data_IF_392109600130
#
_entry.id   IF_392109600130
#
_cell.length_a   1.000
_cell.length_b   1.000
_cell.length_c   1.000
_cell.angle_alpha   90.00
_cell.angle_beta   90.00
_cell.angle_gamma   90.00
#
_symmetry.space_group_name_H-M   'P 1'
#
loop_
_entity.id
_entity.type
_entity.pdbx_description
1 polymer ?
#
# COMPACT_ATOMS: atom_id res chain seq x y z
N UNK A 1 31.95 19.41 -10.46
CA UNK A 1 32.64 18.64 -10.47
C UNK A 1 32.67 17.98 -9.00
N UNK A 2 31.54 17.07 -8.47
CA UNK A 2 31.89 16.03 -7.51
C UNK A 2 32.51 14.65 -7.46
N UNK A 3 33.14 14.87 -6.82
CA UNK A 3 34.34 13.70 -6.21
C UNK A 3 33.99 12.23 -6.21
N UNK A 4 34.38 10.87 -6.71
CA UNK A 4 33.62 9.65 -6.71
C UNK A 4 33.77 9.29 -4.62
N UNK A 5 32.49 9.10 -4.59
CA UNK A 5 32.26 8.45 -3.63
C UNK A 5 33.30 7.12 -3.77
N UNK A 6 34.64 6.68 -2.93
CA UNK A 6 35.14 5.86 -2.72
C UNK A 6 34.15 4.25 -1.99
N UNK A 7 34.01 3.59 -2.79
CA UNK A 7 33.07 2.38 -2.25
C UNK A 7 34.43 2.05 -0.98
N UNK A 8 33.86 1.94 -0.27
CA UNK A 8 33.91 1.25 1.25
C UNK A 8 33.43 -0.49 0.58
N UNK A 9 34.63 -1.46 0.62
CA UNK A 9 34.21 -2.57 0.75
C UNK A 9 33.81 -3.24 1.40
N UNK A 10 32.67 -3.50 2.34
CA UNK A 10 32.52 -3.92 3.30
C UNK A 10 32.97 -5.57 3.46
N UNK A 11 33.42 -5.99 3.94
CA UNK A 11 34.00 -7.65 4.58
C UNK A 11 32.77 -8.09 4.17
N UNK A 12 33.46 -9.08 3.55
CA UNK A 12 31.57 -10.20 3.46
C UNK A 12 32.33 -10.77 4.85
N UNK A 13 30.41 -10.64 5.37
CA UNK A 13 30.77 -11.84 6.95
C UNK A 13 30.90 -13.04 6.36
N UNK A 14 31.92 -13.55 7.22
CA UNK A 14 31.92 -15.59 6.75
C UNK A 14 30.52 -15.60 6.76
N UNK A 15 30.54 -16.39 5.92
CA UNK A 15 29.21 -17.31 5.77
C UNK A 15 28.60 -18.45 6.48
N UNK A 16 29.46 -18.66 7.89
CA UNK A 16 29.48 -19.68 8.46
C UNK A 16 29.24 -18.92 10.10
N UNK A 17 28.71 -17.89 10.29
CA UNK A 17 28.22 -17.82 11.68
C UNK A 17 27.04 -18.20 12.92
N UNK A 18 26.85 -18.92 12.29
CA UNK A 18 25.46 -20.00 12.74
C UNK A 18 24.21 -19.39 12.30
N UNK A 19 23.78 -18.26 11.34
CA UNK A 19 22.94 -17.67 11.37
C UNK A 19 21.98 -18.54 9.77
N UNK A 20 21.08 -19.68 10.44
CA UNK A 20 20.57 -20.01 9.46
C UNK A 20 19.61 -19.07 9.11
N UNK A 21 19.37 -18.76 7.76
CA UNK A 21 18.60 -18.24 6.92
C UNK A 21 16.70 -18.45 7.59
N UNK A 22 16.34 -17.76 7.35
CA UNK A 22 14.63 -18.01 8.07
C UNK A 22 14.02 -18.12 6.47
N UNK A 23 13.57 -19.00 6.20
CA UNK A 23 12.72 -19.49 5.20
C UNK A 23 11.59 -19.04 4.60
N UNK A 24 11.16 -18.67 3.82
CA UNK A 24 9.34 -17.79 3.68
C UNK A 24 8.75 -18.61 4.20
N UNK A 25 7.63 -18.27 5.17
CA UNK A 25 6.68 -18.55 5.96
C UNK A 25 5.33 -18.72 5.26
N UNK A 26 4.92 -19.78 4.52
CA UNK A 26 3.17 -19.54 3.58
C UNK A 26 2.54 -18.56 4.40
N UNK A 27 2.13 -17.43 3.61
CA UNK A 27 1.05 -16.84 3.73
C UNK A 27 1.17 -15.40 4.40
N UNK A 28 3.02 -15.16 4.34
CA UNK A 28 3.37 -14.19 5.57
C UNK A 28 4.34 -13.70 4.54
N UNK A 29 3.96 -12.23 4.28
CA UNK A 29 4.52 -11.64 2.95
C UNK A 29 5.50 -12.11 1.69
N UNK A 30 4.47 -13.03 1.53
CA UNK A 30 4.38 -13.65 -0.20
C UNK A 30 2.56 -13.19 -0.56
N UNK A 31 2.67 -13.16 -1.98
CA UNK A 31 1.37 -13.09 -2.33
C UNK A 31 0.69 -14.21 -2.47
N UNK A 32 -1.07 -13.57 -2.01
CA UNK A 32 -2.19 -14.60 -2.54
C UNK A 32 -2.25 -14.94 -3.65
N UNK A 33 -2.50 -15.84 -4.18
CA UNK A 33 -2.67 -15.93 -5.99
C UNK A 33 -4.36 -15.82 -5.81
N UNK A 34 -4.76 -14.60 -7.07
CA UNK A 34 -5.83 -14.16 -7.27
C UNK A 34 -6.55 -13.35 -5.99
N UNK A 35 -5.32 -12.66 -4.88
CA UNK A 35 -5.98 -12.11 -4.32
C UNK A 35 -6.13 -10.42 -4.75
N UNK A 36 -7.52 -9.74 -4.49
CA UNK A 36 -7.94 -8.65 -4.47
C UNK A 36 -7.57 -8.07 -3.74
N UNK A 37 -7.55 -8.05 -2.40
CA UNK A 37 -7.70 -7.68 -1.32
C UNK A 37 -6.02 -7.15 -0.90
N UNK A 38 -5.75 -5.96 0.22
CA UNK A 38 -4.61 -5.51 0.94
C UNK A 38 -3.84 -7.16 1.37
N UNK A 39 -2.81 -6.83 1.34
CA UNK A 39 -1.83 -8.50 2.35
C UNK A 39 -2.21 -8.01 3.48
N UNK A 40 -2.08 -9.50 4.45
CA UNK A 40 -2.29 -9.43 5.65
C UNK A 40 -1.62 -8.35 6.46
N UNK A 41 -1.86 -7.97 7.54
CA UNK A 41 -1.57 -6.70 7.88
C UNK A 41 -0.78 -6.90 9.96
N UNK A 42 0.20 -6.90 9.52
CA UNK A 42 0.87 -7.76 11.07
C UNK A 42 0.96 -6.58 12.14
N UNK A 43 1.30 -4.88 11.99
CA UNK A 43 1.35 -3.95 12.66
C UNK A 43 -0.14 -3.30 13.27
N UNK A 44 -0.11 -2.88 14.82
CA UNK A 44 -1.38 -2.14 15.21
C UNK A 44 -1.98 -1.27 13.89
N UNK A 45 -1.43 -0.04 13.28
CA UNK A 45 -1.53 0.76 12.24
C UNK A 45 -1.91 0.00 11.16
N UNK A 46 -1.07 -0.94 10.68
CA UNK A 46 -1.55 -1.51 9.42
C UNK A 46 -2.55 -2.59 9.41
N UNK A 47 -3.15 -2.80 10.62
CA UNK A 47 -4.58 -3.41 10.98
C UNK A 47 -5.38 -2.42 10.88
N UNK A 48 -5.11 -1.16 11.17
CA UNK A 48 -6.19 0.16 11.62
C UNK A 48 -6.51 0.64 10.37
N UNK A 49 -4.99 0.59 9.35
CA UNK A 49 -5.58 0.64 8.08
C UNK A 49 -6.18 0.06 6.88
N UNK A 50 -6.23 -1.43 7.08
CA UNK A 50 -6.64 -1.94 6.47
C UNK A 50 -8.26 -2.14 6.51
N UNK A 51 -8.76 -1.88 8.37
CA UNK A 51 -9.84 -1.84 8.63
C UNK A 51 -10.87 -0.45 7.92
N UNK A 52 -10.08 0.53 7.80
CA UNK A 52 -10.38 1.70 7.38
C UNK A 52 -11.09 1.63 5.96
N UNK A 53 -9.84 0.77 5.21
CA UNK A 53 -10.37 0.44 4.25
C UNK A 53 -11.16 -0.36 3.57
N UNK A 54 -11.49 -1.64 3.89
CA UNK A 54 -12.36 -2.66 3.77
C UNK A 54 -13.27 -2.11 4.70
N UNK A 55 -13.42 -1.40 5.63
CA UNK A 55 -15.00 -1.42 6.91
C UNK A 55 -15.39 -0.09 6.51
N UNK A 56 -14.86 0.79 5.86
CA UNK A 56 -15.29 1.85 5.49
C UNK A 56 -15.26 2.56 3.99
N UNK A 57 -14.33 2.96 3.71
CA UNK A 57 -13.74 3.09 1.96
C UNK A 57 -14.78 2.12 1.17
N UNK A 58 -14.83 0.68 1.29
CA UNK A 58 -14.78 -0.46 0.10
C UNK A 58 -16.25 -0.33 0.41
N UNK A 59 -17.24 -0.09 1.65
CA UNK A 59 -18.51 0.04 1.27
C UNK A 59 -19.35 1.42 0.92
N UNK A 60 -18.20 2.11 0.84
CA UNK A 60 -18.78 3.62 1.06
C UNK A 60 -18.84 4.06 -0.62
N UNK A 61 -17.54 3.01 -0.98
CA UNK A 61 -17.51 3.59 -3.24
C UNK A 61 -18.03 2.27 -3.30
N UNK A 62 -18.94 1.12 -3.01
CA UNK A 62 -19.48 0.01 -3.38
C UNK A 62 -21.06 1.03 -3.37
N UNK A 63 -21.63 1.28 -2.46
CA UNK A 63 -22.92 2.16 -2.42
C UNK A 63 -23.07 3.11 -3.27
N UNK A 64 -21.53 4.22 -3.78
CA UNK A 64 -22.25 5.27 -4.37
C UNK A 64 -22.06 4.63 -5.66
N UNK A 65 -21.15 3.51 -6.40
CA UNK A 65 -21.02 2.88 -7.58
C UNK A 65 -22.08 2.23 -7.99
N UNK A 66 -22.89 1.67 -7.24
CA UNK A 66 -24.04 1.11 -7.55
C UNK A 66 -25.28 2.29 -7.33
N UNK A 67 -25.36 3.09 -7.11
CA UNK A 67 -26.52 3.86 -7.30
C UNK A 67 -26.01 4.79 -8.34
N UNK A 68 -24.80 5.40 -8.57
CA UNK A 68 -24.48 6.25 -10.04
C UNK A 68 -24.84 4.99 -11.01
N UNK A 69 -24.88 3.63 -10.77
CA UNK A 69 -24.99 2.75 -12.24
C UNK A 69 -26.69 2.86 -12.15
N UNK A 70 -27.30 3.02 -11.04
CA UNK A 70 -28.88 2.75 -10.82
C UNK A 70 -29.62 3.62 -11.58
N UNK A 71 -29.18 5.03 -11.23
CA UNK A 71 -29.30 6.16 -11.81
C UNK A 71 -28.93 6.01 -13.80
N UNK A 72 -28.10 5.64 -13.58
CA UNK A 72 -27.88 5.97 -15.10
C UNK A 72 -28.81 4.85 -16.11
N UNK A 73 -28.85 3.88 -15.44
CA UNK A 73 -29.65 2.56 -16.04
C UNK A 73 -31.55 2.88 -15.96
N UNK A 74 -31.25 3.76 -14.99
CA UNK A 74 -32.49 4.58 -15.18
C UNK A 74 -32.93 5.52 -16.24
N UNK A 75 -31.87 6.32 -16.52
CA UNK A 75 -32.56 7.49 -17.19
C UNK A 75 -32.37 6.55 -18.51
N UNK A 76 -31.49 5.82 -19.15
CA UNK A 76 -31.67 4.85 -20.24
C UNK A 76 -32.81 4.64 -20.70
N UNK A 77 -33.48 4.45 -19.68
CA UNK A 77 -34.68 3.58 -20.09
C UNK A 77 -36.26 4.04 -19.30
N UNK A 78 -36.02 5.40 -18.76
CA UNK A 78 -37.28 6.42 -18.61
C UNK A 78 -36.54 7.12 -19.65
N UNK A 79 -35.75 7.84 -19.78
CA UNK A 79 -35.32 9.09 -21.48
C UNK A 79 -34.94 8.88 -22.49
N UNK A 80 -35.26 7.36 -22.78
CA UNK A 80 -34.92 7.00 -24.44
C UNK A 80 -36.22 7.58 -25.11
N UNK A 81 -35.47 7.92 -26.23
CA UNK A 81 -36.66 8.88 -27.36
C UNK A 81 -37.86 8.09 -27.75
N UNK A 82 -37.99 6.85 -27.64
CA UNK A 82 -39.25 5.95 -27.94
C UNK A 82 -40.15 6.57 -26.26
N UNK A 83 -39.55 6.63 -25.16
CA UNK A 83 -40.36 6.59 -23.90
C UNK A 83 -40.64 8.29 -23.66
N UNK A 84 -39.94 8.97 -24.34
CA UNK A 84 -39.85 10.66 -24.22
C UNK A 84 -40.07 11.59 -25.59
N UNK A 85 -40.67 11.50 -26.42
CA UNK A 85 -40.62 11.95 -28.00
C UNK A 85 -40.49 13.46 -27.67
N UNK A 86 -41.15 14.15 -26.26
CA UNK A 86 -41.27 15.12 -26.18
C UNK A 86 -40.15 15.82 -25.39
N UNK A 87 -38.86 16.11 -25.67
CA UNK A 87 -38.14 17.07 -24.18
C UNK A 87 -38.76 17.68 -23.48
N UNK A 88 -38.74 17.93 -21.76
CA UNK A 88 -38.89 18.91 -21.14
C UNK A 88 -38.09 19.64 -21.27
N UNK A 89 -38.18 20.64 -20.96
CA UNK A 89 -37.54 22.27 -21.15
C UNK A 89 -37.43 22.93 -19.75
N UNK A 90 -37.80 21.98 -18.91
CA UNK A 90 -36.96 22.48 -17.72
C UNK A 90 -35.72 21.77 -17.23
N UNK A 91 -34.56 23.18 -17.41
CA UNK A 91 -32.80 22.86 -17.29
C UNK A 91 -32.35 22.60 -15.51
N UNK A 92 -32.77 23.31 -14.70
CA UNK A 92 -32.38 23.29 -13.27
C UNK A 92 -33.27 22.54 -12.05
N UNK A 93 -32.93 22.38 -10.87
CA UNK A 93 -33.34 21.97 -9.67
C UNK A 93 -32.67 22.72 -8.59
N UNK A 94 -32.62 24.01 -7.80
CA UNK A 94 -31.62 24.39 -7.27
C UNK A 94 -31.99 23.23 -5.98
N UNK A 95 -33.03 22.73 -5.59
CA UNK A 95 -33.45 21.73 -4.28
C UNK A 95 -32.33 20.55 -4.82
N UNK A 96 -32.88 19.79 -5.73
CA UNK A 96 -31.39 18.85 -6.06
C UNK A 96 -29.69 19.01 -6.45
N UNK A 97 -29.51 20.66 -7.03
CA UNK A 97 -28.13 20.64 -6.85
C UNK A 97 -27.69 21.33 -5.83
N UNK A 98 -28.38 21.68 -4.51
CA UNK A 98 -27.87 21.34 -3.35
C UNK A 98 -27.68 20.14 -2.55
N UNK A 99 -28.57 19.30 -2.38
CA UNK A 99 -28.68 17.76 -2.40
C UNK A 99 -27.04 17.32 -3.23
N UNK A 100 -26.80 17.16 -4.13
CA UNK A 100 -25.61 16.74 -4.79
C UNK A 100 -24.90 17.22 -4.39
N UNK A 101 -24.85 18.72 -4.06
CA UNK A 101 -23.17 19.43 -3.33
C UNK A 101 -22.66 19.13 -2.02
N UNK A 102 -24.00 19.23 -1.18
CA UNK A 102 -23.85 18.75 0.08
C UNK A 102 -23.56 17.47 0.44
N UNK A 103 -24.48 16.24 -0.11
CA UNK A 103 -24.18 14.86 0.04
C UNK A 103 -22.69 14.56 0.42
N UNK A 104 -21.87 14.67 -0.96
CA UNK A 104 -20.82 14.62 -1.12
C UNK A 104 -20.01 15.06 -0.18
N UNK A 105 -20.13 16.05 0.26
CA UNK A 105 -19.57 17.21 1.48
C UNK A 105 -19.40 16.40 2.94
N UNK A 106 -20.54 16.38 3.02
CA UNK A 106 -20.89 15.50 4.40
C UNK A 106 -20.04 14.19 4.53
N UNK A 107 -20.34 13.59 3.34
CA UNK A 107 -19.77 12.20 3.31
C UNK A 107 -18.02 12.10 3.53
N UNK A 108 -17.31 13.29 2.91
CA UNK A 108 -16.04 13.48 2.56
C UNK A 108 -15.54 13.63 4.42
N UNK A 109 -16.35 15.11 5.25
CA UNK A 109 -16.13 15.18 6.27
C UNK A 109 -16.49 14.11 7.30
N UNK A 110 -17.34 13.00 6.92
CA UNK A 110 -17.45 11.50 7.80
C UNK A 110 -16.29 10.66 7.49
N UNK A 111 -15.42 10.76 6.58
CA UNK A 111 -14.23 9.97 6.26
C UNK A 111 -13.38 11.00 7.06
N UNK A 112 -13.56 11.97 7.03
CA UNK A 112 -12.05 13.06 7.61
C UNK A 112 -11.75 12.75 8.94
N UNK A 113 -12.91 12.34 9.76
CA UNK A 113 -12.54 12.30 10.96
C UNK A 113 -11.57 10.91 11.28
N UNK A 114 -12.18 9.73 10.90
CA UNK A 114 -11.14 8.32 10.94
C UNK A 114 -9.83 8.26 10.31
N UNK A 115 -9.62 9.19 9.12
CA UNK A 115 -8.74 9.28 8.23
C UNK A 115 -7.64 10.01 9.29
N UNK A 116 -8.04 11.53 9.60
CA UNK A 116 -6.91 11.87 10.47
C UNK A 116 -6.64 11.21 11.55
N UNK A 117 -7.47 10.79 12.47
CA UNK A 117 -7.01 9.76 13.02
C UNK A 117 -6.08 8.72 12.93
N UNK A 118 -5.84 7.61 11.89
CA UNK A 118 -5.02 7.01 11.37
C UNK A 118 -4.11 7.27 10.84
N UNK A 119 -3.97 8.70 10.50
CA UNK A 119 -2.50 9.96 9.87
C UNK A 119 -1.50 10.22 10.71
N UNK A 120 -2.26 10.56 12.28
CA UNK A 120 -2.11 10.64 13.57
C UNK A 120 -1.48 9.91 14.05
N UNK A 121 -1.55 8.48 14.12
CA UNK A 121 -1.34 7.57 14.51
C UNK A 121 -0.11 6.94 13.85
N UNK A 122 -0.01 7.33 12.20
CA UNK A 122 0.74 7.12 11.62
C UNK A 122 2.18 8.09 11.55
N UNK A 123 1.92 9.24 11.84
CA UNK A 123 3.09 10.38 12.15
C UNK A 123 3.36 10.32 14.07
N UNK A 124 3.01 9.64 14.62
CA UNK A 124 3.62 9.40 16.24
C UNK A 124 3.72 8.01 16.65
N UNK A 125 4.77 7.64 15.74
CA UNK A 125 5.24 5.92 15.67
C UNK A 125 5.85 6.14 17.92
N UNK A 126 5.49 4.63 18.22
CA UNK A 126 6.19 4.56 19.48
C UNK A 126 7.65 4.59 19.48
N UNK A 127 8.31 4.98 20.70
CA UNK A 127 10.11 5.03 20.39
C UNK A 127 10.53 3.49 19.91
N UNK A 128 11.16 3.58 18.84
CA UNK A 128 12.26 2.55 18.42
C UNK A 128 12.87 2.31 19.06
N UNK A 129 13.01 0.98 19.16
CA UNK A 129 14.11 -0.07 19.46
C UNK A 129 15.47 0.31 18.87
N UNK A 130 15.53 -0.19 17.68
CA UNK A 130 16.26 -0.29 16.37
C UNK A 130 15.67 0.49 15.19
N UNK A 131 16.43 1.71 15.11
CA UNK A 131 16.34 2.57 13.47
C UNK A 131 17.36 1.49 12.49
N UNK A 132 16.49 1.42 11.18
CA UNK A 132 16.96 1.38 9.93
C UNK A 132 16.67 2.41 9.28
N UNK A 133 17.88 3.47 8.42
CA UNK A 133 18.00 3.98 7.42
C UNK A 133 17.85 3.04 6.25
N UNK A 134 16.87 3.13 5.22
CA UNK A 134 16.39 2.53 3.64
C UNK A 134 17.00 3.36 2.86
N UNK A 135 17.21 3.59 2.05
CA UNK A 135 17.83 4.04 0.98
C UNK A 135 17.11 3.05 -0.33
N UNK A 136 15.97 3.71 -1.37
CA UNK A 136 16.07 2.94 -2.57
C UNK A 136 16.75 3.75 -3.36
N UNK A 137 17.55 2.13 -4.21
CA UNK A 137 17.73 2.98 -5.46
C UNK A 137 17.50 2.13 -6.57
N UNK A 138 17.76 2.37 -7.86
CA UNK A 138 17.63 1.68 -9.26
C UNK A 138 17.62 0.05 -9.35
N UNK A 139 16.60 -0.45 -8.97
CA UNK A 139 16.99 -2.18 -9.13
C UNK A 139 17.16 -2.35 -7.53
N UNK A 140 17.72 -1.70 -6.42
CA UNK A 140 17.91 -2.11 -5.52
C UNK A 140 18.02 -1.67 -4.20
N UNK A 141 18.10 -1.57 -2.59
CA UNK A 141 18.17 -1.32 -1.62
C UNK A 141 19.44 -1.55 -0.67
N UNK A 142 19.80 -0.43 -0.31
CA UNK A 142 20.83 0.24 0.17
C UNK A 142 20.31 0.09 2.07
N UNK A 143 20.75 -0.39 2.92
CA UNK A 143 20.58 -0.33 4.15
C UNK A 143 21.32 0.37 5.26
N UNK A 144 21.04 0.58 6.15
CA UNK A 144 22.09 1.19 7.10
C UNK A 144 21.62 1.19 8.82
N UNK A 145 22.34 0.81 10.02
CA UNK A 145 22.00 0.58 10.90
C UNK A 145 22.71 1.76 11.91
N UNK A 146 22.33 2.98 11.93
CA UNK A 146 23.72 4.07 13.00
C UNK A 146 23.48 4.13 14.11
N UNK A 147 22.64 3.27 14.65
CA UNK A 147 22.68 2.91 16.20
C UNK A 147 23.65 1.82 16.54
N UNK A 148 24.12 1.29 15.35
CA UNK A 148 25.04 0.59 15.53
C UNK A 148 26.49 0.53 14.91
N UNK A 149 26.73 1.63 15.14
CA UNK A 149 28.30 2.51 14.03
C UNK A 149 28.68 2.57 12.80
N UNK A 150 27.24 2.51 12.43
CA UNK A 150 26.91 2.72 11.08
C UNK A 150 26.60 2.01 9.83
N UNK A 151 26.73 0.12 10.22
CA UNK A 151 27.23 -0.64 9.47
C UNK A 151 26.03 -0.58 8.12
N UNK A 152 26.57 -0.78 6.76
CA UNK A 152 25.95 -0.34 5.74
C UNK A 152 25.94 -1.32 5.29
N UNK A 153 24.83 -1.99 4.22
CA UNK A 153 25.33 -2.97 3.01
C UNK A 153 24.01 -2.69 1.78
N UNK A 154 24.30 -3.47 1.06
CA UNK A 154 23.51 -3.00 -0.34
C UNK A 154 22.60 -4.93 -0.27
N UNK A 155 21.25 -4.73 -1.23
CA UNK A 155 20.17 -6.00 -0.86
C UNK A 155 20.10 -6.11 -2.29
N UNK A 156 20.98 -6.83 -3.17
CA UNK A 156 20.34 -6.96 -4.77
C UNK A 156 19.45 -8.00 -4.86
N UNK A 157 18.46 -7.82 -5.96
CA UNK A 157 17.63 -9.32 -6.32
C UNK A 157 18.39 -10.39 -6.42
N UNK A 158 18.15 -11.09 -6.37
CA UNK A 158 18.74 -12.56 -6.72
C UNK A 158 18.12 -13.03 -7.97
N UNK A 159 19.51 -13.23 -8.74
CA UNK A 159 18.82 -13.59 -10.49
C UNK A 159 18.29 -15.10 -10.50
N UNK A 160 17.29 -15.16 -11.31
CA UNK A 160 16.58 -16.21 -12.02
C UNK A 160 17.40 -17.68 -11.47
N UNK A 161 18.62 -17.94 -11.75
CA UNK A 161 19.59 -18.99 -11.49
C UNK A 161 19.96 -19.05 -10.28
N UNK A 162 20.60 -18.14 -9.67
CA UNK A 162 20.76 -18.32 -8.13
C UNK A 162 19.46 -18.12 -7.52
N UNK A 163 18.07 -17.62 -7.90
CA UNK A 163 17.04 -18.00 -6.92
C UNK A 163 16.39 -19.38 -6.70
N UNK A 164 16.60 -20.03 -8.49
CA UNK A 164 16.16 -21.72 -8.44
C UNK A 164 17.59 -22.93 -7.35
N UNK A 165 18.55 -22.44 -7.73
CA UNK A 165 19.89 -22.92 -6.52
C UNK A 165 19.15 -22.96 -5.04
N UNK A 166 18.65 -21.73 -4.79
CA UNK A 166 18.32 -21.55 -2.98
C UNK A 166 17.32 -21.85 -3.04
N UNK A 167 16.36 -22.47 -3.97
CA UNK A 167 14.63 -22.70 -3.38
C UNK A 167 13.99 -21.59 -3.61
N UNK A 168 14.43 -20.10 -3.68
CA UNK A 168 13.84 -19.15 -3.22
C UNK A 168 12.85 -18.46 -4.63
N UNK A 169 11.70 -17.55 -4.11
CA UNK A 169 11.09 -17.16 -5.12
C UNK A 169 11.85 -16.37 -5.89
N UNK A 170 11.65 -16.26 -7.28
CA UNK A 170 12.42 -15.06 -8.23
C UNK A 170 11.64 -13.69 -7.67
N UNK A 171 12.74 -12.60 -7.74
CA UNK A 171 11.73 -11.34 -7.71
C UNK A 171 11.40 -11.18 -6.26
N UNK A 172 11.55 -12.15 -4.93
CA UNK A 172 11.28 -11.78 -4.11
C UNK A 172 12.09 -12.45 -2.80
N UNK A 173 13.63 -12.55 -3.40
CA UNK A 173 14.78 -12.66 -2.29
C UNK A 173 16.06 -12.22 -2.87
N UNK A 174 16.52 -11.25 -1.98
CA UNK A 174 17.94 -11.22 -2.44
C UNK A 174 19.51 -11.74 -2.05
N UNK A 175 19.80 -11.35 -2.36
CA UNK A 175 21.32 -11.57 -1.59
C UNK A 175 21.89 -11.10 -0.03
N UNK A 176 21.75 -10.02 0.37
CA UNK A 176 21.69 -9.52 1.86
C UNK A 176 20.77 -9.08 2.30
N UNK A 177 19.59 -10.24 2.85
CA UNK A 177 18.82 -9.89 4.19
C UNK A 177 18.54 -8.81 4.88
N UNK A 178 17.91 -7.72 4.86
CA UNK A 178 17.76 -6.99 6.26
C UNK A 178 16.96 -8.00 7.24
N UNK A 179 18.22 -8.09 8.41
CA UNK A 179 17.84 -8.87 9.53
C UNK A 179 17.68 -7.66 10.84
N UNK A 180 16.58 -7.79 11.64
CA UNK A 180 15.47 -7.57 12.80
C UNK A 180 15.57 -8.08 13.99
N UNK A 181 15.83 -7.63 14.87
CA UNK A 181 15.41 -8.37 16.15
C UNK A 181 13.78 -8.85 15.82
N UNK A 182 13.54 -10.38 16.69
CA UNK A 182 12.43 -10.66 16.86
C UNK A 182 11.58 -9.99 18.10
#
# INVERSE_FOLDING_TARGET
>A
AGAPATATTTPAMPADAGYERSKPTAGLGQPVPAGINVQEQFTPIGRQGKAMLEHVLNPIIAVISVFVLALMIWTIIRYRAAANPTPSTTTHNFTIEVIWTLVPALILLGIAFPSFRLLANQYNPPKADLTVKVTGYQWYWGYEYPDYGGIAFDSLPLSQEDAAKAGEPYLLDVDNRLVVPA
#
